data_IF_164140875577
#
_entry.id   IF_164140875577
#
_cell.length_a   1.000
_cell.length_b   1.000
_cell.length_c   1.000
_cell.angle_alpha   90.00
_cell.angle_beta   90.00
_cell.angle_gamma   90.00
#
_symmetry.space_group_name_H-M   'P 1'
#
loop_
_entity.id
_entity.type
_entity.pdbx_description
1 polymer ?
#
# COMPACT_ATOMS: atom_id res chain seq x y z
N UNK A 1 18.93 -25.53 79.29
CA UNK A 1 17.87 -24.93 78.50
C UNK A 1 18.27 -24.36 77.69
N UNK A 2 18.53 -24.81 76.39
CA UNK A 2 19.34 -23.87 75.29
C UNK A 2 18.08 -23.32 74.87
N UNK A 3 17.98 -21.80 74.34
CA UNK A 3 17.58 -20.86 73.11
C UNK A 3 17.73 -21.01 71.96
N UNK A 4 17.17 -21.24 71.07
CA UNK A 4 17.43 -20.84 69.68
C UNK A 4 16.99 -19.77 69.24
N UNK A 5 18.01 -18.47 68.95
CA UNK A 5 17.85 -18.00 67.89
C UNK A 5 16.94 -18.09 66.89
N UNK A 6 15.80 -17.83 66.42
CA UNK A 6 15.46 -17.75 64.55
C UNK A 6 15.67 -16.55 64.10
N UNK A 7 16.35 -16.43 63.28
CA UNK A 7 16.84 -15.38 62.53
C UNK A 7 16.32 -15.05 61.36
N UNK A 8 15.20 -14.31 61.25
CA UNK A 8 13.95 -14.04 60.19
C UNK A 8 15.24 -13.57 59.12
N UNK A 9 15.18 -13.38 58.20
CA UNK A 9 16.23 -12.98 57.26
C UNK A 9 15.20 -12.36 55.89
N UNK A 10 14.76 -11.31 56.47
CA UNK A 10 13.75 -10.62 55.50
C UNK A 10 14.55 -10.31 54.14
N UNK A 11 14.30 -11.37 52.80
CA UNK A 11 14.70 -10.67 51.69
C UNK A 11 13.87 -9.36 51.32
N UNK A 12 14.47 -8.63 50.77
CA UNK A 12 13.66 -7.42 50.45
C UNK A 12 14.02 -7.51 49.23
N UNK A 13 13.13 -7.90 48.09
CA UNK A 13 13.15 -8.01 46.82
C UNK A 13 13.01 -6.49 46.48
N UNK A 14 14.04 -5.64 45.70
CA UNK A 14 14.15 -4.81 45.64
C UNK A 14 13.47 -4.82 43.43
N UNK A 15 12.20 -4.49 43.31
CA UNK A 15 11.55 -3.84 42.63
C UNK A 15 12.54 -3.17 41.73
N UNK A 16 13.14 -3.69 41.09
CA UNK A 16 13.19 -2.29 40.20
C UNK A 16 12.60 -1.96 39.10
N UNK A 17 11.95 -1.19 39.09
CA UNK A 17 10.82 -0.60 38.44
C UNK A 17 12.24 0.62 36.81
N UNK A 18 11.99 -0.51 36.00
CA UNK A 18 12.75 0.63 34.54
C UNK A 18 12.19 1.52 34.22
N UNK A 19 11.88 2.06 33.86
CA UNK A 19 10.69 3.26 32.88
C UNK A 19 10.92 2.55 31.83
N UNK A 20 9.80 1.87 31.09
CA UNK A 20 9.59 1.61 29.79
C UNK A 20 9.30 3.00 29.61
N UNK A 21 11.00 3.55 28.54
CA UNK A 21 11.21 4.50 27.94
C UNK A 21 10.16 4.07 26.54
N UNK A 22 8.68 4.29 26.13
CA UNK A 22 8.28 4.56 25.27
C UNK A 22 8.74 5.35 24.21
N UNK A 23 9.71 4.59 23.77
CA UNK A 23 10.24 5.15 22.43
C UNK A 23 8.87 5.88 21.35
N UNK A 24 8.56 6.76 21.63
CA UNK A 24 8.17 7.64 20.80
C UNK A 24 8.04 7.77 19.10
N UNK A 25 7.61 6.02 19.01
CA UNK A 25 7.98 5.67 17.25
C UNK A 25 7.48 6.37 16.32
N UNK A 26 7.86 7.79 15.53
CA UNK A 26 7.33 8.76 14.57
C UNK A 26 6.66 7.83 13.84
N UNK A 27 5.65 8.03 13.62
CA UNK A 27 4.32 7.41 12.98
C UNK A 27 4.49 8.03 11.87
N UNK A 28 5.44 8.12 11.39
CA UNK A 28 5.16 8.64 9.90
C UNK A 28 5.84 7.29 8.44
N UNK A 29 4.43 7.36 8.09
CA UNK A 29 4.04 6.14 6.80
C UNK A 29 4.95 6.29 5.80
N UNK A 30 5.82 5.02 4.83
CA UNK A 30 5.71 5.31 3.78
C UNK A 30 4.62 5.14 2.49
N UNK A 31 4.67 5.71 1.96
CA UNK A 31 3.54 5.27 1.03
C UNK A 31 4.02 4.69 -0.63
N UNK A 32 4.26 3.94 -1.34
CA UNK A 32 4.50 3.66 -2.35
C UNK A 32 3.68 4.61 -3.60
N UNK A 33 4.61 5.30 -5.01
CA UNK A 33 4.36 5.68 -5.04
C UNK A 33 3.96 4.71 -6.82
N UNK A 34 2.97 5.06 -6.80
CA UNK A 34 2.61 3.87 -8.33
C UNK A 34 2.65 2.43 -7.94
N UNK A 35 2.52 2.58 -6.72
CA UNK A 35 2.87 0.99 -6.14
C UNK A 35 4.34 0.82 -5.81
N UNK A 36 4.97 -0.16 -5.36
CA UNK A 36 6.18 -0.39 -5.26
C UNK A 36 6.48 -1.31 -6.60
N UNK A 37 6.49 -0.72 -7.98
CA UNK A 37 6.74 -1.18 -8.94
C UNK A 37 8.32 -1.37 -9.18
N UNK A 38 9.37 -0.53 -8.86
CA UNK A 38 10.45 -0.81 -9.03
C UNK A 38 11.23 -2.00 -8.48
N UNK A 39 10.71 -3.36 -8.34
CA UNK A 39 10.81 -4.36 -8.07
C UNK A 39 10.65 -5.33 -8.86
N UNK A 40 11.66 -6.71 -9.27
CA UNK A 40 11.70 -7.91 -10.55
C UNK A 40 10.23 -8.47 -10.07
N UNK A 41 9.88 -8.63 -9.35
CA UNK A 41 8.25 -9.15 -8.83
C UNK A 41 7.07 -8.65 -8.59
N UNK A 42 7.17 -7.12 -9.39
CA UNK A 42 6.50 -5.97 -10.05
C UNK A 42 6.31 -5.87 -11.74
N UNK A 43 7.87 -6.37 -12.07
CA UNK A 43 8.53 -6.37 -13.13
C UNK A 43 8.35 -4.72 -13.89
N UNK A 44 8.87 -4.08 -13.29
CA UNK A 44 9.09 -2.61 -13.00
C UNK A 44 7.62 -2.01 -13.73
N UNK A 45 6.52 -2.43 -13.66
CA UNK A 45 5.42 -2.11 -14.17
C UNK A 45 4.44 -0.97 -12.97
N UNK A 46 4.35 0.23 -13.16
CA UNK A 46 3.79 1.30 -12.27
C UNK A 46 2.23 1.04 -12.60
N UNK A 47 1.47 1.36 -11.41
CA UNK A 47 0.09 1.18 -11.52
C UNK A 47 -0.47 0.39 -12.12
N UNK A 48 0.48 -1.26 -12.10
CA UNK A 48 -0.27 -2.49 -11.82
C UNK A 48 -0.19 -3.49 -10.58
N UNK A 49 -1.57 -4.03 -10.41
CA UNK A 49 -1.78 -5.03 -9.61
C UNK A 49 -0.60 -5.99 -9.26
N UNK A 50 0.57 -6.09 -9.40
CA UNK A 50 1.98 -6.57 -8.96
C UNK A 50 2.76 -5.55 -8.59
N UNK A 51 2.76 -4.30 -8.62
CA UNK A 51 2.97 -3.63 -7.87
C UNK A 51 2.69 -2.73 -6.76
N UNK A 52 1.14 -3.09 -6.34
CA UNK A 52 0.35 -3.08 -5.77
C UNK A 52 0.55 -4.13 -4.45
N UNK A 53 0.89 -5.34 -5.27
CA UNK A 53 1.27 -6.54 -4.21
C UNK A 53 1.96 -6.45 -3.77
N UNK A 54 2.98 -6.10 -4.33
CA UNK A 54 4.55 -5.65 -3.44
C UNK A 54 5.07 -4.77 -2.85
N UNK A 55 4.26 -3.50 -2.65
CA UNK A 55 4.37 -2.67 -1.26
C UNK A 55 3.50 -3.15 -0.22
N UNK A 56 2.56 -3.66 -0.77
CA UNK A 56 1.63 -4.96 0.60
C UNK A 56 2.02 -5.86 1.13
N UNK A 57 3.37 -6.33 0.38
CA UNK A 57 3.75 -7.80 0.81
C UNK A 57 5.31 -7.20 1.98
N UNK A 58 5.55 -5.98 1.10
CA UNK A 58 6.61 -4.88 1.62
C UNK A 58 6.31 -4.59 3.06
N UNK A 59 4.64 -4.36 3.31
CA UNK A 59 4.69 -3.94 4.79
C UNK A 59 4.41 -2.54 4.25
N UNK A 60 4.59 -1.67 3.44
CA UNK A 60 4.41 -0.53 3.13
C UNK A 60 3.07 -0.13 3.97
N UNK A 61 2.98 1.48 4.64
CA UNK A 61 1.69 1.58 5.20
C UNK A 61 0.88 1.70 4.10
N UNK A 62 1.15 2.63 3.22
CA UNK A 62 0.40 3.05 1.92
C UNK A 62 0.98 2.80 0.74
N UNK A 63 -0.36 2.30 -0.28
CA UNK A 63 0.30 2.03 -1.90
C UNK A 63 -0.50 3.41 -2.70
N UNK A 64 0.05 4.52 -3.51
CA UNK A 64 -0.36 5.27 -3.85
C UNK A 64 -0.69 4.83 -5.84
N UNK A 65 -1.78 5.66 -6.26
CA UNK A 65 -2.07 4.74 -7.70
C UNK A 65 -2.83 5.77 -8.29
N UNK A 66 -2.74 6.14 -9.35
CA UNK A 66 -3.35 6.93 -10.73
C UNK A 66 -4.74 6.35 -10.87
N UNK A 67 -5.79 7.21 -11.28
CA UNK A 67 -7.28 6.81 -11.77
C UNK A 67 -7.32 7.75 -12.98
N UNK A 68 -7.87 6.88 -13.81
CA UNK A 68 -8.22 7.88 -14.63
C UNK A 68 -10.01 6.82 -15.12
N UNK A 69 -10.76 8.15 -15.69
CA UNK A 69 -12.21 7.80 -16.53
C UNK A 69 -12.11 7.53 -17.82
N UNK A 70 -12.46 6.63 -18.64
CA UNK A 70 -12.96 6.55 -19.75
C UNK A 70 -14.15 6.64 -20.50
N UNK A 71 -14.29 7.58 -21.52
CA UNK A 71 -15.78 8.17 -22.15
C UNK A 71 -17.05 6.89 -21.78
N UNK A 72 -16.87 6.02 -21.67
CA UNK A 72 -17.78 4.92 -21.49
C UNK A 72 -18.37 5.03 -19.21
N UNK A 73 -17.30 5.50 -18.70
CA UNK A 73 -17.36 5.60 -17.54
C UNK A 73 -16.63 4.97 -16.76
N UNK A 74 -15.63 4.02 -17.20
CA UNK A 74 -14.76 2.55 -16.41
C UNK A 74 -13.88 3.39 -16.09
N UNK A 75 -13.41 3.43 -14.72
CA UNK A 75 -12.43 4.07 -13.81
C UNK A 75 -10.86 2.48 -14.04
N UNK A 76 -10.13 3.21 -14.56
CA UNK A 76 -8.85 2.41 -14.79
C UNK A 76 -7.75 2.74 -14.57
N UNK A 77 -6.62 2.18 -13.43
CA UNK A 77 -5.27 2.61 -12.93
C UNK A 77 -4.40 2.76 -14.20
N UNK A 78 -4.34 4.09 -14.30
CA UNK A 78 -3.47 4.76 -15.06
C UNK A 78 -2.83 5.67 -15.00
N UNK A 79 -1.73 6.06 -15.36
CA UNK A 79 -1.11 7.24 -14.92
C UNK A 79 -1.36 8.80 -15.99
N UNK A 80 -1.44 8.03 -17.36
CA UNK A 80 -0.99 9.36 -18.20
C UNK A 80 -2.73 9.69 -18.89
N UNK A 81 -3.00 10.74 -19.85
CA UNK A 81 -4.20 10.69 -20.00
C UNK A 81 -4.42 10.24 -21.07
N UNK A 82 -3.36 9.73 -21.68
CA UNK A 82 -3.90 8.91 -23.03
C UNK A 82 -2.98 7.41 -23.14
N UNK A 83 -3.36 6.53 -24.02
CA UNK A 83 -2.58 5.37 -24.28
C UNK A 83 -2.24 5.13 -25.70
N UNK A 84 -1.22 5.19 -25.75
CA UNK A 84 -0.55 5.48 -27.53
C UNK A 84 -0.93 6.57 -27.91
N UNK A 85 -0.93 7.72 -27.53
CA UNK A 85 -1.76 9.20 -28.10
C UNK A 85 -3.46 8.91 -28.44
N UNK A 86 -3.88 7.60 -27.19
CA UNK A 86 -5.37 7.66 -27.62
C UNK A 86 -5.86 8.68 -26.26
N UNK A 87 -6.78 9.52 -26.36
CA UNK A 87 -7.11 9.88 -25.23
C UNK A 87 -8.31 9.22 -24.27
N UNK A 88 -7.97 8.81 -23.31
CA UNK A 88 -8.66 7.04 -22.08
C UNK A 88 -9.61 8.37 -22.17
N UNK A 89 -10.08 10.01 -22.10
CA UNK A 89 -12.02 10.63 -21.84
C UNK A 89 -12.41 10.27 -23.07
N UNK A 90 -12.07 10.24 -24.12
CA UNK A 90 -12.77 10.44 -25.36
C UNK A 90 -12.89 9.13 -26.00
N UNK A 91 -12.45 8.02 -25.28
CA UNK A 91 -12.65 6.58 -25.90
C UNK A 91 -13.10 6.06 -25.08
N UNK A 92 -14.23 4.70 -24.95
CA UNK A 92 -14.30 3.65 -24.17
C UNK A 92 -13.32 2.87 -23.83
N UNK A 93 -13.69 2.09 -22.59
CA UNK A 93 -12.69 1.16 -22.28
C UNK A 93 -12.35 0.03 -23.04
N UNK A 94 -13.14 -0.23 -23.70
CA UNK A 94 -13.29 -1.85 -24.52
C UNK A 94 -11.90 -1.61 -25.73
N UNK A 95 -11.59 -0.35 -25.66
CA UNK A 95 -10.20 0.52 -26.75
C UNK A 95 -8.76 0.08 -25.87
N UNK A 96 -8.79 0.05 -24.50
CA UNK A 96 -7.55 0.34 -23.77
C UNK A 96 -7.65 -1.40 -23.07
N UNK A 97 -8.84 -2.55 -22.95
CA UNK A 97 -8.62 -3.31 -22.27
C UNK A 97 -7.64 -4.54 -22.46
N UNK A 98 -7.08 -3.95 -23.88
CA UNK A 98 -5.96 -5.29 -24.09
C UNK A 98 -4.93 -4.96 -23.83
N UNK A 99 -4.64 -3.79 -23.77
CA UNK A 99 -3.17 -3.00 -23.68
C UNK A 99 -2.58 -3.23 -23.00
N UNK A 100 -1.25 -3.90 -23.29
CA UNK A 100 -0.35 -4.51 -22.13
C UNK A 100 0.50 -3.47 -21.49
N UNK A 101 0.95 -3.39 -20.45
CA UNK A 101 1.88 -2.77 -19.21
C UNK A 101 3.12 -3.25 -19.36
N UNK A 102 3.93 -3.07 -18.56
CA UNK A 102 5.34 -3.27 -18.94
C UNK A 102 5.66 -4.79 -18.52
N UNK A 103 4.98 -5.07 -17.48
CA UNK A 103 4.98 -6.07 -16.96
C UNK A 103 4.19 -7.48 -17.36
N UNK A 104 3.51 -7.33 -19.10
CA UNK A 104 2.69 -8.32 -19.75
C UNK A 104 1.18 -8.19 -19.12
N UNK A 105 0.93 -7.51 -18.02
CA UNK A 105 -0.50 -7.27 -17.02
C UNK A 105 -1.46 -6.12 -18.40
N UNK A 106 -2.83 -6.32 -18.34
CA UNK A 106 -3.30 -4.91 -18.99
C UNK A 106 -3.97 -3.89 -18.13
N UNK A 107 -4.00 -2.70 -18.57
CA UNK A 107 -4.60 -1.90 -17.58
C UNK A 107 -5.55 -2.34 -16.36
N UNK A 108 -5.23 -2.44 -15.41
CA UNK A 108 -6.00 -2.95 -14.39
C UNK A 108 -7.35 -1.78 -14.21
N UNK A 109 -8.50 -2.64 -14.00
CA UNK A 109 -9.80 -1.31 -14.12
C UNK A 109 -9.34 -0.88 -12.07
N UNK A 110 -10.29 0.16 -12.09
CA UNK A 110 -10.24 0.28 -10.27
C UNK A 110 -10.46 -0.83 -9.05
N UNK A 111 -11.46 -1.55 -9.91
CA UNK A 111 -12.45 -2.62 -9.22
C UNK A 111 -11.27 -3.95 -9.22
N UNK A 112 -10.36 -4.38 -10.37
CA UNK A 112 -9.58 -5.27 -10.24
C UNK A 112 -8.59 -5.05 -9.29
N UNK A 113 -7.97 -3.39 -9.10
CA UNK A 113 -7.03 -2.79 -8.29
C UNK A 113 -7.61 -3.02 -6.86
N UNK A 114 -8.62 -3.33 -6.84
CA UNK A 114 -9.24 -3.00 -5.05
C UNK A 114 -9.34 -4.05 -4.97
N UNK A 115 -9.49 -5.18 -5.73
CA UNK A 115 -9.83 -6.69 -5.08
C UNK A 115 -8.38 -6.66 -4.97
N UNK A 116 -7.54 -6.70 -5.06
CA UNK A 116 -6.14 -6.79 -4.70
C UNK A 116 -6.14 -6.34 -3.48
N UNK A 117 -6.31 -4.55 -3.22
CA UNK A 117 -6.36 -4.08 -2.02
C UNK A 117 -6.89 -4.76 -1.04
N UNK A 118 -8.24 -5.23 -1.00
CA UNK A 118 -8.70 -6.12 0.31
C UNK A 118 -8.11 -7.41 -0.03
N UNK A 119 -7.05 -7.78 0.00
CA UNK A 119 -6.23 -8.90 0.88
C UNK A 119 -4.84 -8.37 1.79
N UNK A 120 -4.88 -7.25 1.61
CA UNK A 120 -3.77 -6.44 2.64
C UNK A 120 -4.43 -5.18 3.54
N UNK A 121 -5.56 -5.72 3.95
CA UNK A 121 -6.41 -4.78 4.75
C UNK A 121 -5.21 -3.04 5.45
N UNK A 122 -4.07 -3.59 5.64
CA UNK A 122 -3.24 -3.11 6.87
C UNK A 122 -2.58 -1.95 5.91
N UNK A 123 -2.32 -2.30 4.37
CA UNK A 123 -2.08 -1.12 3.65
C UNK A 123 -3.25 -0.18 3.03
N UNK A 124 -2.78 0.99 3.35
CA UNK A 124 -4.19 2.13 2.79
C UNK A 124 -3.63 2.42 1.51
N UNK A 125 -4.71 2.60 0.73
CA UNK A 125 -4.83 2.72 -0.29
C UNK A 125 -5.12 4.31 -1.09
N UNK A 126 -4.04 4.52 -1.21
CA UNK A 126 -4.29 6.36 -1.88
C UNK A 126 -4.31 6.50 -3.03
N UNK A 127 -5.39 7.49 -3.90
CA UNK A 127 -5.55 7.31 -5.25
C UNK A 127 -5.93 9.16 -5.90
N UNK A 128 -4.55 9.12 -6.56
CA UNK A 128 -4.98 10.39 -7.32
C UNK A 128 -5.90 10.66 -8.45
N UNK A 129 -6.79 10.99 -8.56
CA UNK A 129 -8.14 11.47 -9.59
C UNK A 129 -7.01 12.23 -10.43
N UNK A 130 -6.86 11.58 -11.60
CA UNK A 130 -6.65 12.45 -12.95
C UNK A 130 -7.85 13.26 -13.74
N UNK A 131 -7.57 14.59 -13.93
CA UNK A 131 -8.36 15.63 -14.33
C UNK A 131 -9.29 15.06 -15.87
N UNK A 132 -10.82 15.00 -15.75
CA UNK A 132 -11.51 14.75 -16.62
C UNK A 132 -12.12 16.08 -17.24
N UNK A 133 -11.99 16.60 -18.19
CA UNK A 133 -12.74 17.45 -19.09
C UNK A 133 -14.14 17.87 -18.94
N UNK A 134 -14.72 18.67 -18.02
CA UNK A 134 -16.16 18.33 -17.77
C UNK A 134 -16.63 18.79 -18.68
N UNK A 135 -17.50 18.46 -20.38
CA UNK A 135 -17.57 19.05 -21.18
C UNK A 135 -19.12 19.74 -20.74
#
# INVERSE_FOLDING_TARGET
MKKTLIILSACMAAFLIFPSIASARSKTGIVAHRGFWNCEEAGYAKNSVAALRCAQEAGFWGSEFDVNMTADGELIVYHDSDVEGKSIEKHPYAEFKDFKIKNGETIPTLDQYLEQGKKYPKTMLVYELKPHSCA
#
